data_IF_665390319358
#
_entry.id   IF_665390319358
#
_cell.length_a   1.000
_cell.length_b   1.000
_cell.length_c   1.000
_cell.angle_alpha   90.00
_cell.angle_beta   90.00
_cell.angle_gamma   90.00
#
_symmetry.space_group_name_H-M   'P 1'
#
loop_
_entity.id
_entity.type
_entity.pdbx_description
1 polymer ?
#
# COMPACT_ATOMS: atom_id res chain seq x y z
N UNK A 1 107.80 -9.08 35.99
CA UNK A 1 106.85 -9.63 35.56
C UNK A 1 105.52 -10.16 36.28
N UNK A 2 104.46 -9.29 36.17
CA UNK A 2 103.28 -10.16 36.54
C UNK A 2 102.15 -9.34 36.43
N UNK A 3 101.06 -9.26 35.04
CA UNK A 3 100.15 -8.84 34.99
C UNK A 3 99.09 -8.83 36.13
N UNK A 4 98.51 -7.81 36.08
CA UNK A 4 97.26 -7.79 37.06
C UNK A 4 96.21 -7.40 35.93
N UNK A 5 95.42 -8.04 35.69
CA UNK A 5 94.13 -8.34 35.09
C UNK A 5 92.90 -7.63 35.78
N UNK A 6 92.62 -6.54 35.14
CA UNK A 6 90.81 -6.11 35.65
C UNK A 6 90.26 -6.37 35.29
N UNK A 7 89.16 -7.68 36.34
CA UNK A 7 88.46 -7.92 35.22
C UNK A 7 86.66 -6.41 35.79
N UNK A 8 86.51 -6.20 34.51
CA UNK A 8 85.22 -5.22 35.20
C UNK A 8 83.92 -6.58 34.81
N UNK A 9 82.63 -6.64 36.01
CA UNK A 9 82.20 -7.24 35.83
C UNK A 9 80.74 -6.16 36.12
N UNK A 10 80.25 -6.50 34.32
CA UNK A 10 78.50 -5.83 34.23
C UNK A 10 77.96 -6.36 34.86
N UNK A 11 77.36 -6.40 35.98
CA UNK A 11 75.84 -6.70 36.43
C UNK A 11 74.68 -6.11 35.28
N UNK A 12 74.00 -6.90 34.33
CA UNK A 12 72.66 -7.05 33.73
C UNK A 12 71.80 -7.19 34.50
N UNK A 13 70.93 -6.16 34.85
CA UNK A 13 70.07 -6.93 35.59
C UNK A 13 68.71 -6.95 34.03
N UNK A 14 68.16 -8.17 34.44
CA UNK A 14 67.26 -8.69 32.83
C UNK A 14 66.04 -8.34 34.33
N UNK A 15 65.21 -7.41 33.70
CA UNK A 15 63.99 -6.81 33.94
C UNK A 15 63.16 -7.81 33.13
N UNK A 16 62.62 -8.92 33.60
CA UNK A 16 61.44 -9.06 33.05
C UNK A 16 60.60 -9.06 33.39
N UNK A 17 60.00 -7.34 31.75
CA UNK A 17 58.84 -7.76 31.54
C UNK A 17 58.08 -8.73 31.44
N UNK A 18 56.81 -9.25 32.37
CA UNK A 18 55.86 -9.62 32.09
C UNK A 18 54.81 -8.87 31.48
N UNK A 19 54.66 -8.68 30.64
CA UNK A 19 53.44 -8.54 29.85
C UNK A 19 52.80 -9.03 30.04
N UNK A 20 51.72 -9.13 30.96
CA UNK A 20 50.61 -9.59 31.30
C UNK A 20 49.90 -8.96 30.52
N UNK A 21 49.22 -9.67 28.99
CA UNK A 21 48.28 -9.53 28.28
C UNK A 21 46.74 -9.49 29.31
N UNK A 22 46.77 -8.63 30.01
CA UNK A 22 44.72 -8.46 30.23
C UNK A 22 44.21 -8.23 28.80
N UNK A 23 43.65 -9.74 28.61
CA UNK A 23 42.70 -9.81 27.65
C UNK A 23 40.82 -9.69 28.35
N UNK A 24 40.34 -8.15 27.74
CA UNK A 24 39.85 -7.18 27.56
C UNK A 24 38.76 -8.54 27.13
N UNK A 25 37.43 -8.75 27.83
CA UNK A 25 36.98 -9.17 27.13
C UNK A 25 36.32 -8.04 25.97
N UNK A 26 35.68 -8.89 24.47
CA UNK A 26 35.58 -8.24 24.03
C UNK A 26 34.41 -8.73 22.90
N UNK A 27 33.25 -8.40 22.02
CA UNK A 27 32.43 -9.05 21.55
C UNK A 27 32.88 -8.41 20.23
N UNK A 28 33.70 -8.66 19.19
CA UNK A 28 33.52 -8.52 17.69
C UNK A 28 31.98 -8.82 16.91
N UNK A 29 31.53 -7.62 15.72
CA UNK A 29 30.57 -8.04 15.38
C UNK A 29 31.06 -8.31 13.82
N UNK A 30 31.13 -9.31 13.06
CA UNK A 30 31.02 -8.66 11.23
C UNK A 30 30.12 -8.90 10.75
N UNK A 31 29.60 -8.73 9.70
CA UNK A 31 27.91 -8.42 9.65
C UNK A 31 28.35 -8.25 8.12
N UNK A 32 27.79 -8.98 7.16
CA UNK A 32 27.85 -9.24 5.45
C UNK A 32 26.49 -9.34 5.01
N UNK A 33 25.73 -7.91 4.26
CA UNK A 33 24.20 -7.60 4.04
C UNK A 33 24.81 -7.49 2.37
N UNK A 34 23.98 -8.07 1.62
CA UNK A 34 23.52 -7.37 0.30
C UNK A 34 22.62 -6.45 -0.02
N UNK A 35 22.92 -4.88 -0.59
CA UNK A 35 22.55 -4.29 -1.01
C UNK A 35 21.07 -4.64 -1.68
N UNK A 36 20.04 -4.92 -1.02
CA UNK A 36 18.66 -5.09 -1.83
C UNK A 36 17.95 -4.01 -2.75
N UNK A 37 17.96 -4.14 -3.90
CA UNK A 37 17.00 -3.69 -4.57
C UNK A 37 15.95 -3.92 -4.75
N UNK A 38 14.95 -3.29 -4.26
CA UNK A 38 13.45 -3.97 -4.09
C UNK A 38 12.79 -3.74 -5.41
N UNK A 39 12.55 -5.02 -6.45
CA UNK A 39 11.87 -4.85 -7.98
C UNK A 39 10.41 -5.45 -7.39
N UNK A 40 9.53 -4.83 -8.80
CA UNK A 40 8.10 -6.02 -8.50
C UNK A 40 7.22 -4.62 -9.02
N UNK A 41 6.05 -5.03 -8.44
CA UNK A 41 5.07 -4.24 -8.72
C UNK A 41 3.65 -4.40 -7.28
N UNK A 42 2.91 -3.11 -7.11
CA UNK A 42 2.45 -2.90 -6.58
C UNK A 42 1.08 -1.98 -6.86
N UNK A 43 -0.28 -2.95 -6.52
CA UNK A 43 -1.65 -2.34 -6.84
C UNK A 43 -2.05 -1.26 -6.02
N UNK A 44 -2.51 -0.38 -6.08
CA UNK A 44 -3.87 0.62 -5.11
C UNK A 44 -4.73 0.97 -5.75
N UNK A 45 -5.72 1.19 -5.20
CA UNK A 45 -6.87 1.88 -5.68
C UNK A 45 -7.19 3.28 -4.58
N UNK A 46 -7.62 4.29 -5.37
CA UNK A 46 -7.96 5.16 -4.43
C UNK A 46 -8.91 4.96 -3.18
N UNK A 47 -10.13 4.31 -3.27
CA UNK A 47 -10.68 3.97 -2.15
C UNK A 47 -9.94 2.77 -1.19
N UNK A 48 -9.12 2.41 -1.21
CA UNK A 48 -7.83 1.70 -0.57
C UNK A 48 -7.78 2.63 1.10
N UNK A 49 -8.80 1.57 2.00
CA UNK A 49 -8.58 3.06 3.29
C UNK A 49 -6.50 2.93 4.01
N UNK A 50 -6.40 3.98 4.16
CA UNK A 50 -4.87 4.40 4.73
C UNK A 50 -4.46 2.77 5.90
N UNK A 51 -3.23 2.55 5.84
CA UNK A 51 -3.06 1.33 6.76
C UNK A 51 -2.77 0.09 6.27
N UNK A 52 -4.06 0.10 4.66
CA UNK A 52 -3.56 -1.20 4.05
C UNK A 52 -2.63 -1.48 3.31
N UNK A 53 -2.23 -2.92 3.44
CA UNK A 53 -0.79 -3.56 2.92
C UNK A 53 -1.34 -3.74 1.65
N UNK A 54 -0.47 -2.97 0.45
CA UNK A 54 -0.81 -3.31 -1.23
C UNK A 54 -0.26 -3.86 -1.71
N UNK A 55 0.85 -4.73 -1.11
CA UNK A 55 1.55 -5.53 -1.60
C UNK A 55 2.19 -6.61 -1.01
N UNK A 56 2.23 -7.88 -1.52
CA UNK A 56 2.95 -9.03 -0.98
C UNK A 56 4.52 -8.89 -0.50
N UNK A 57 5.19 -9.65 0.34
CA UNK A 57 6.51 -9.31 1.34
C UNK A 57 7.32 -9.29 -0.01
N UNK A 58 8.46 -8.45 -0.37
CA UNK A 58 9.44 -8.82 -1.17
C UNK A 58 10.79 -9.03 -0.54
N UNK A 59 10.83 -9.99 -0.46
CA UNK A 59 11.21 -11.48 0.42
C UNK A 59 13.05 -11.04 -0.41
N UNK A 60 14.30 -10.46 0.60
CA UNK A 60 15.65 -10.15 0.00
C UNK A 60 16.17 -11.81 -0.48
N UNK A 61 16.84 -11.76 -1.41
CA UNK A 61 17.61 -13.09 -1.80
C UNK A 61 18.23 -13.57 -0.94
N UNK A 62 19.00 -13.18 -0.33
CA UNK A 62 19.87 -13.65 0.86
C UNK A 62 20.07 -12.68 2.31
N UNK A 63 19.74 -13.40 3.28
CA UNK A 63 19.57 -13.00 4.60
C UNK A 63 21.04 -11.85 4.91
N UNK A 64 20.76 -10.96 5.78
CA UNK A 64 21.15 -10.35 6.45
C UNK A 64 22.29 -11.63 7.79
N UNK A 65 23.90 -11.53 7.48
CA UNK A 65 24.40 -12.48 7.97
C UNK A 65 25.86 -11.91 8.29
N UNK A 66 26.01 -12.83 9.22
CA UNK A 66 27.85 -12.42 9.57
C UNK A 66 27.93 -13.15 11.10
N UNK A 67 29.50 -12.83 12.01
CA UNK A 67 29.53 -14.04 12.82
C UNK A 67 29.56 -12.47 13.93
N UNK A 68 29.63 -13.37 15.08
CA UNK A 68 29.94 -12.84 16.42
C UNK A 68 31.18 -13.36 17.22
N UNK A 69 31.90 -12.80 17.71
CA UNK A 69 32.98 -13.39 18.07
C UNK A 69 33.17 -13.05 19.85
N UNK A 70 33.08 -13.88 20.60
CA UNK A 70 33.29 -14.12 22.10
C UNK A 70 34.47 -14.38 22.97
N UNK A 71 35.38 -13.10 23.41
CA UNK A 71 36.42 -13.08 23.96
C UNK A 71 36.61 -13.13 25.36
N UNK A 72 36.48 -14.36 26.20
CA UNK A 72 37.34 -13.57 27.92
C UNK A 72 35.81 -12.99 28.43
N UNK A 73 35.06 -13.09 28.00
CA UNK A 73 33.74 -11.84 28.57
C UNK A 73 32.83 -12.30 29.66
N UNK A 74 33.13 -11.57 30.76
CA UNK A 74 32.25 -11.78 32.01
C UNK A 74 31.42 -11.60 31.92
N UNK A 75 30.07 -10.68 30.97
CA UNK A 75 29.06 -10.32 30.97
C UNK A 75 28.61 -9.56 30.58
N UNK A 76 29.56 -9.48 29.35
CA UNK A 76 29.18 -8.51 28.60
C UNK A 76 27.98 -8.00 27.77
N UNK A 77 26.77 -7.63 27.61
CA UNK A 77 25.85 -7.09 26.34
C UNK A 77 26.17 -6.59 24.92
N UNK A 78 26.05 -7.77 24.08
CA UNK A 78 26.33 -6.42 22.93
C UNK A 78 25.30 -6.41 21.79
N UNK A 79 24.81 -5.32 21.17
CA UNK A 79 23.61 -5.13 19.88
C UNK A 79 23.90 -5.18 18.70
N UNK A 80 22.77 -5.19 17.39
CA UNK A 80 22.72 -5.34 16.34
C UNK A 80 21.91 -4.37 16.25
N UNK A 81 21.96 -3.02 15.88
CA UNK A 81 20.61 -1.99 15.47
C UNK A 81 20.42 -1.68 14.23
N UNK A 82 19.16 -1.94 13.63
CA UNK A 82 18.72 -1.70 12.65
C UNK A 82 17.71 -0.86 12.53
N UNK A 83 18.66 0.16 12.32
CA UNK A 83 18.00 1.84 11.91
C UNK A 83 17.11 2.47 10.79
N UNK A 84 16.16 3.39 10.91
CA UNK A 84 15.81 4.20 9.03
C UNK A 84 15.87 5.37 9.77
N UNK A 85 16.12 6.75 9.23
CA UNK A 85 15.83 7.98 9.26
C UNK A 85 14.80 8.86 9.07
N UNK A 86 13.66 7.80 7.96
CA UNK A 86 13.23 8.16 7.57
C UNK A 86 11.58 8.61 8.68
N UNK A 87 10.75 9.46 7.95
CA UNK A 87 9.87 9.45 8.84
C UNK A 87 8.48 8.95 8.79
N UNK A 88 7.89 8.84 10.26
CA UNK A 88 6.85 7.27 10.06
C UNK A 88 5.30 8.09 9.34
N UNK A 89 5.28 7.53 8.04
CA UNK A 89 3.92 7.67 7.40
C UNK A 89 3.04 7.20 7.96
N UNK A 90 2.75 6.36 8.71
CA UNK A 90 1.19 5.55 9.19
C UNK A 90 1.62 4.88 10.22
N UNK A 91 1.43 4.65 11.69
CA UNK A 91 1.65 3.83 12.44
C UNK A 91 2.84 3.93 13.16
N UNK A 92 3.57 2.75 13.82
CA UNK A 92 4.95 2.82 14.29
C UNK A 92 5.51 2.43 13.83
N UNK A 93 5.58 1.90 12.47
CA UNK A 93 6.37 1.06 11.69
C UNK A 93 6.67 1.11 10.10
N UNK A 94 5.61 2.24 9.61
CA UNK A 94 5.42 2.34 8.23
C UNK A 94 6.19 3.86 8.08
N UNK A 95 7.41 3.89 7.08
CA UNK A 95 7.58 5.08 6.75
C UNK A 95 7.99 5.52 5.14
N UNK A 96 8.11 6.38 5.57
CA UNK A 96 7.59 7.65 3.54
C UNK A 96 9.09 7.19 2.94
N UNK A 97 8.20 6.32 1.66
CA UNK A 97 9.30 6.33 0.70
C UNK A 97 9.47 7.37 -0.50
N UNK A 98 9.36 8.52 0.08
CA UNK A 98 9.20 9.42 -0.90
C UNK A 98 8.00 9.98 -1.89
N UNK A 99 7.39 8.50 -2.56
CA UNK A 99 6.30 8.46 -3.11
C UNK A 99 5.11 9.08 -2.48
N UNK A 100 3.85 9.82 -2.56
CA UNK A 100 2.90 10.27 -2.18
C UNK A 100 1.83 9.16 -1.99
N UNK A 101 1.22 9.29 -0.45
CA UNK A 101 0.40 8.01 -0.38
C UNK A 101 0.98 6.18 -0.12
N UNK A 102 1.91 6.50 -0.51
CA UNK A 102 3.10 5.22 0.05
C UNK A 102 4.13 4.86 0.97
N UNK A 103 3.64 4.41 1.85
CA UNK A 103 5.00 3.54 2.71
C UNK A 103 5.30 2.73 2.84
N UNK A 104 6.54 2.45 3.65
CA UNK A 104 7.31 1.15 3.35
C UNK A 104 7.03 0.51 5.14
N UNK A 105 7.25 -0.89 5.00
CA UNK A 105 7.40 -1.80 6.14
C UNK A 105 8.77 -2.49 6.10
N UNK A 106 9.60 -2.32 7.17
CA UNK A 106 10.69 -3.62 7.00
C UNK A 106 10.69 -4.55 8.12
N UNK A 107 11.07 -5.58 7.48
CA UNK A 107 10.60 -7.34 8.14
C UNK A 107 12.20 -7.32 8.52
N UNK A 108 12.49 -8.21 9.84
CA UNK A 108 13.55 -8.96 10.01
C UNK A 108 13.16 -10.40 10.29
N UNK A 109 13.71 -11.00 10.52
CA UNK A 109 13.24 -12.51 10.96
C UNK A 109 14.77 -12.67 12.01
N UNK A 110 14.38 -13.53 13.18
CA UNK A 110 15.44 -13.30 14.24
C UNK A 110 15.42 -15.06 14.48
N UNK A 111 16.49 -15.65 14.01
CA UNK A 111 16.24 -17.45 14.28
C UNK A 111 16.93 -17.36 15.61
N UNK A 112 16.10 -18.50 16.37
CA UNK A 112 16.23 -18.99 17.74
C UNK A 112 17.57 -19.76 17.66
N UNK A 113 18.87 -18.80 18.17
CA UNK A 113 19.65 -19.80 18.99
C UNK A 113 20.13 -19.66 20.74
N UNK A 114 20.01 -20.36 21.18
CA UNK A 114 21.01 -20.59 22.09
C UNK A 114 21.97 -19.94 22.76
N UNK A 115 23.09 -19.64 21.64
CA UNK A 115 24.28 -19.53 21.93
C UNK A 115 24.03 -17.32 22.34
N UNK A 116 22.71 -16.76 21.78
CA UNK A 116 22.70 -15.14 21.70
C UNK A 116 22.27 -15.19 23.30
N UNK A 117 21.73 -15.95 24.19
CA UNK A 117 20.81 -15.61 25.16
C UNK A 117 19.86 -14.98 24.95
N UNK A 118 19.46 -14.50 24.01
CA UNK A 118 18.32 -14.13 23.76
C UNK A 118 16.88 -14.54 23.32
N UNK A 119 15.79 -14.31 24.25
CA UNK A 119 14.30 -14.72 23.42
C UNK A 119 14.09 -13.78 22.67
N UNK A 120 14.66 -13.14 21.86
CA UNK A 120 13.81 -12.47 20.37
C UNK A 120 14.00 -13.95 19.31
N UNK A 121 13.03 -14.67 19.32
CA UNK A 121 12.64 -15.88 17.90
C UNK A 121 11.47 -14.90 17.13
N UNK A 122 11.39 -15.28 15.96
CA UNK A 122 10.56 -14.87 14.89
C UNK A 122 10.66 -13.41 14.16
N UNK A 123 9.52 -13.13 13.15
CA UNK A 123 9.62 -11.66 12.64
C UNK A 123 9.53 -10.81 13.29
N UNK A 124 10.40 -9.55 13.36
CA UNK A 124 10.37 -8.50 13.97
C UNK A 124 9.81 -7.35 12.19
N UNK A 125 9.20 -6.26 13.38
CA UNK A 125 9.27 -4.69 12.12
C UNK A 125 9.68 -4.21 12.90
N UNK A 126 11.08 -2.85 11.81
CA UNK A 126 11.41 -1.74 11.84
C UNK A 126 10.78 -1.15 12.95
N UNK A 127 10.52 -1.30 14.48
CA UNK A 127 9.50 0.23 15.08
C UNK A 127 10.13 1.46 15.47
N UNK A 128 9.30 2.76 15.56
CA UNK A 128 10.14 3.41 15.69
C UNK A 128 11.27 3.95 15.56
N UNK A 129 11.75 3.63 14.25
CA UNK A 129 13.00 3.92 13.69
C UNK A 129 14.22 3.12 13.88
N UNK A 130 13.90 2.17 14.90
CA UNK A 130 15.03 0.80 15.07
C UNK A 130 14.67 -0.38 15.58
N UNK A 131 15.17 -0.93 15.15
CA UNK A 131 15.24 -2.84 15.77
C UNK A 131 16.75 -2.82 16.31
N UNK A 132 16.32 -3.73 17.87
CA UNK A 132 17.88 -3.75 18.68
C UNK A 132 17.76 -5.32 18.99
N UNK A 133 18.76 -6.05 18.09
CA UNK A 133 18.72 -7.10 18.57
C UNK A 133 19.92 -7.21 19.65
N UNK A 134 19.45 -7.73 20.85
CA UNK A 134 20.47 -7.65 22.31
C UNK A 134 20.93 -9.16 22.18
N UNK A 135 22.19 -9.14 22.17
CA UNK A 135 23.17 -10.62 22.16
C UNK A 135 23.57 -10.70 23.99
N UNK A 136 23.33 -11.38 24.76
CA UNK A 136 23.13 -11.53 25.76
C UNK A 136 23.61 -13.02 26.12
N UNK A 137 25.07 -13.04 26.64
CA UNK A 137 26.23 -14.58 26.43
C UNK A 137 25.33 -15.21 27.67
N UNK A 138 25.23 -16.36 27.27
CA UNK A 138 25.35 -17.73 27.86
C UNK A 138 27.19 -18.14 28.12
N UNK A 139 27.72 -17.94 29.29
CA UNK A 139 29.13 -18.37 29.40
C UNK A 139 30.02 -18.76 28.86
N UNK A 140 29.99 -18.75 27.39
CA UNK A 140 30.94 -19.50 26.10
C UNK A 140 32.06 -18.92 25.61
N UNK A 141 33.30 -18.91 25.28
CA UNK A 141 34.11 -18.43 24.54
C UNK A 141 33.95 -19.32 22.75
N UNK A 142 33.67 -18.13 21.91
CA UNK A 142 34.01 -18.49 20.54
C UNK A 142 33.25 -17.81 19.36
N UNK A 143 33.17 -18.26 18.21
CA UNK A 143 32.91 -17.83 16.72
C UNK A 143 30.83 -18.20 17.00
N UNK A 144 30.43 -17.71 17.21
CA UNK A 144 28.64 -17.93 15.77
C UNK A 144 28.33 -17.08 14.63
N UNK A 145 27.77 -17.82 14.27
CA UNK A 145 27.00 -17.08 12.40
C UNK A 145 25.62 -16.90 12.84
N UNK A 146 25.32 -16.07 12.89
CA UNK A 146 23.52 -15.88 12.95
C UNK A 146 23.56 -15.53 11.41
N UNK A 147 21.69 -15.84 10.86
CA UNK A 147 21.31 -15.69 9.60
C UNK A 147 20.16 -14.79 9.45
N UNK A 148 19.52 -13.68 9.05
CA UNK A 148 18.58 -12.85 9.54
C UNK A 148 18.14 -12.99 7.98
N UNK A 149 17.29 -13.05 7.52
CA UNK A 149 16.06 -13.21 6.28
C UNK A 149 15.58 -12.13 6.93
N UNK A 150 15.04 -10.96 5.82
CA UNK A 150 14.39 -9.52 5.75
C UNK A 150 13.32 -9.47 4.34
N UNK A 151 12.55 -8.50 5.04
CA UNK A 151 12.18 -8.72 3.33
C UNK A 151 10.71 -6.92 3.95
N UNK A 152 10.18 -6.61 2.51
CA UNK A 152 9.36 -5.10 2.94
C UNK A 152 8.27 -5.35 2.25
N UNK A 153 7.31 -4.67 2.46
CA UNK A 153 6.03 -4.04 2.27
C UNK A 153 6.07 -2.92 1.99
N UNK A 154 4.68 -2.50 1.45
CA UNK A 154 4.56 -1.65 1.17
C UNK A 154 3.22 -1.30 1.36
N UNK A 155 2.69 -0.09 2.16
CA UNK A 155 1.37 0.13 3.03
C UNK A 155 1.28 1.73 2.38
N UNK A 156 -0.48 1.56 2.03
CA UNK A 156 -1.17 2.82 2.05
C UNK A 156 -1.08 3.60 3.20
N UNK A 157 -0.60 4.94 2.65
CA UNK A 157 -0.77 6.30 3.75
C UNK A 157 -1.32 7.41 3.58
N UNK A 158 -2.03 7.63 2.11
CA UNK A 158 -2.66 8.82 1.69
C UNK A 158 -3.28 8.62 0.46
N UNK A 159 -3.53 9.69 0.12
CA UNK A 159 -4.10 9.78 -1.56
C UNK A 159 -2.67 9.56 -2.44
N UNK A 160 -3.26 8.76 -3.19
CA UNK A 160 -1.97 8.01 -4.43
C UNK A 160 -1.96 8.69 -5.78
N UNK A 161 -1.15 10.10 -5.53
CA UNK A 161 -0.80 10.39 -6.52
C UNK A 161 -0.39 10.03 -8.32
N UNK A 162 -0.48 10.48 -9.41
CA UNK A 162 0.12 10.22 -10.40
C UNK A 162 1.43 9.03 -10.30
N UNK A 163 1.44 8.44 -9.66
CA UNK A 163 2.99 7.81 -9.87
C UNK A 163 2.81 6.39 -10.35
N UNK A 164 4.19 6.31 -11.43
CA UNK A 164 4.06 5.21 -11.62
C UNK A 164 4.90 4.07 -11.50
N UNK A 165 6.02 4.38 -11.04
CA UNK A 165 6.67 3.56 -10.35
C UNK A 165 7.79 4.33 -8.73
N UNK A 166 8.12 3.47 -7.95
CA UNK A 166 8.73 3.61 -6.70
C UNK A 166 10.23 3.35 -7.05
N UNK A 167 11.24 4.64 -7.57
CA UNK A 167 12.49 4.72 -7.47
C UNK A 167 13.50 4.68 -6.54
N UNK A 168 13.00 5.02 -5.01
CA UNK A 168 13.64 5.05 -3.68
C UNK A 168 12.80 4.91 -2.64
N UNK A 169 13.87 4.21 -1.96
CA UNK A 169 12.82 3.37 -0.15
C UNK A 169 13.68 4.10 0.24
N UNK A 170 13.60 4.24 2.03
CA UNK A 170 14.53 4.72 3.09
C UNK A 170 15.55 3.45 2.68
N UNK A 171 17.00 3.94 3.56
CA UNK A 171 18.03 3.52 3.93
C UNK A 171 17.81 2.40 5.46
N UNK A 172 18.05 1.01 5.44
CA UNK A 172 18.37 0.83 7.08
C UNK A 172 19.31 0.14 6.80
N UNK A 173 20.01 1.71 7.88
CA UNK A 173 21.35 1.50 8.30
C UNK A 173 21.33 0.37 9.33
N UNK A 174 22.95 -0.59 9.32
CA UNK A 174 23.19 -1.44 10.74
C UNK A 174 24.53 -0.87 11.42
N UNK A 175 24.15 -1.05 12.38
CA UNK A 175 25.32 -0.52 13.50
C UNK A 175 25.45 -1.56 14.34
N UNK A 176 26.65 -2.08 14.66
CA UNK A 176 27.17 -3.44 15.86
C UNK A 176 27.42 -2.33 16.98
N UNK A 177 26.92 -2.76 18.24
CA UNK A 177 27.64 -2.38 19.56
C UNK A 177 28.53 -3.09 20.48
N UNK A 178 29.26 -2.90 21.06
CA UNK A 178 30.07 -4.02 22.44
C UNK A 178 29.03 -3.48 23.46
N UNK A 179 29.67 -4.06 24.80
CA UNK A 179 29.22 -3.40 26.20
C UNK A 179 30.05 -2.23 26.56
N UNK A 180 30.05 -1.26 25.74
CA UNK A 180 31.18 -0.27 26.17
C UNK A 180 30.01 1.05 25.61
N UNK A 181 29.27 0.43 24.45
CA UNK A 181 28.58 1.17 23.44
C UNK A 181 29.24 2.07 22.43
N UNK A 182 30.32 1.32 22.30
CA UNK A 182 31.21 1.80 20.84
C UNK A 182 30.49 1.48 19.92
N UNK A 183 30.25 2.10 18.76
CA UNK A 183 29.39 1.86 17.44
C UNK A 183 30.20 1.82 16.33
N UNK A 184 30.40 0.34 15.91
CA UNK A 184 30.75 -0.22 14.65
C UNK A 184 30.23 -0.08 13.21
N UNK A 185 29.98 1.10 12.56
CA UNK A 185 29.00 0.72 11.36
C UNK A 185 29.15 -0.66 10.18
N UNK A 186 28.67 -1.36 9.90
CA UNK A 186 28.17 -2.50 9.14
C UNK A 186 27.44 -1.96 7.62
N UNK A 187 27.66 -2.88 6.75
CA UNK A 187 27.12 -2.96 5.53
C UNK A 187 25.51 -2.58 5.39
N UNK A 188 24.81 -1.55 5.28
CA UNK A 188 23.52 -1.65 4.98
C UNK A 188 22.84 -2.50 4.73
N UNK A 189 21.66 -2.71 5.45
CA UNK A 189 20.63 -4.33 4.84
C UNK A 189 19.60 -3.72 4.03
N UNK A 190 19.50 -2.56 3.46
CA UNK A 190 18.40 -2.00 2.54
C UNK A 190 18.95 -0.91 1.83
N UNK A 191 19.07 -0.93 0.84
CA UNK A 191 19.49 0.42 -0.47
C UNK A 191 18.55 1.68 -0.41
N UNK A 192 18.55 2.38 -0.76
CA UNK A 192 18.26 3.60 -1.34
C UNK A 192 17.50 3.70 -2.47
N UNK A 193 18.01 2.27 -2.93
CA UNK A 193 17.32 2.27 -4.72
C UNK A 193 16.23 0.91 -4.72
N UNK A 194 14.86 1.28 -5.53
CA UNK A 194 14.22 0.50 -5.95
C UNK A 194 13.71 0.58 -7.15
N UNK A 195 13.16 0.01 -7.82
CA UNK A 195 12.52 -0.67 -9.20
C UNK A 195 10.97 -1.40 -8.92
N UNK A 196 9.77 -0.50 -8.58
CA UNK A 196 8.44 -0.94 -8.18
C UNK A 196 7.44 -0.24 -8.92
N UNK A 197 6.96 -0.96 -10.37
CA UNK A 197 5.83 -0.05 -10.61
C UNK A 197 4.70 -0.20 -9.92
N UNK A 198 4.01 1.20 -9.97
CA UNK A 198 2.83 1.32 -9.10
C UNK A 198 1.64 1.14 -10.33
N UNK A 199 0.49 0.52 -10.29
CA UNK A 199 -0.37 0.80 -10.93
C UNK A 199 -1.43 1.42 -9.77
N UNK A 200 -1.79 2.56 -10.38
CA UNK A 200 -2.87 2.79 -9.52
C UNK A 200 -4.55 2.84 -10.94
N UNK A 201 -5.29 2.27 -9.77
CA UNK A 201 -6.69 2.01 -10.62
C UNK A 201 -7.40 2.98 -10.50
N UNK A 202 -7.94 4.19 -11.30
CA UNK A 202 -8.86 4.92 -11.69
C UNK A 202 -9.86 4.97 -12.40
N UNK A 203 -10.95 5.27 -12.20
CA UNK A 203 -12.41 5.43 -13.21
C UNK A 203 -12.36 6.89 -13.39
N UNK A 204 -12.79 7.20 -14.20
CA UNK A 204 -13.13 8.78 -14.94
C UNK A 204 -14.73 8.29 -15.88
N UNK A 205 -15.74 9.14 -15.33
CA UNK A 205 -16.75 9.62 -15.94
C UNK A 205 -16.96 10.58 -17.27
N UNK A 206 -17.07 10.50 -18.18
CA UNK A 206 -17.59 11.53 -19.36
C UNK A 206 -18.19 12.41 -19.17
N UNK A 207 -18.44 13.62 -19.14
CA UNK A 207 -19.51 14.13 -18.39
C UNK A 207 -21.21 13.91 -18.84
N UNK A 208 -22.35 14.59 -17.96
CA UNK A 208 -23.35 14.08 -18.55
C UNK A 208 -23.87 14.67 -19.56
N UNK A 209 -24.48 14.07 -20.55
CA UNK A 209 -25.03 14.79 -21.93
C UNK A 209 -26.51 14.92 -21.54
N UNK A 210 -26.46 15.85 -22.40
CA UNK A 210 -28.29 16.20 -22.24
C UNK A 210 -28.79 15.30 -23.16
N UNK A 211 -30.07 14.39 -22.76
CA UNK A 211 -30.66 13.87 -23.95
C UNK A 211 -32.18 14.61 -24.03
N UNK A 212 -31.89 14.86 -25.16
CA UNK A 212 -33.42 15.58 -26.39
C UNK A 212 -34.45 14.34 -26.67
N UNK A 213 -35.19 14.13 -26.16
CA UNK A 213 -36.62 13.56 -26.65
C UNK A 213 -37.20 14.09 -27.27
N UNK A 214 -37.87 13.38 -28.59
CA UNK A 214 -38.54 14.03 -29.59
C UNK A 214 -39.52 14.48 -29.26
N UNK A 215 -40.31 15.58 -29.58
CA UNK A 215 -41.44 15.96 -29.46
C UNK A 215 -42.45 15.02 -30.19
N UNK A 216 -43.38 14.62 -29.38
CA UNK A 216 -44.97 13.75 -29.43
C UNK A 216 -45.91 14.16 -29.28
N UNK A 217 -47.28 13.82 -29.73
CA UNK A 217 -48.97 14.25 -29.93
C UNK A 217 -49.21 13.37 -28.72
N UNK A 218 -50.12 14.07 -27.79
CA UNK A 218 -50.45 13.63 -27.00
C UNK A 218 -51.56 12.51 -27.09
N UNK A 219 -51.79 12.47 -28.30
CA UNK A 219 -52.81 11.42 -29.13
C UNK A 219 -51.62 9.83 -29.23
N UNK A 220 -50.16 10.26 -28.66
CA UNK A 220 -49.88 8.72 -28.56
C UNK A 220 -49.56 7.80 -27.41
N UNK A 221 -50.60 8.63 -26.63
CA UNK A 221 -50.45 8.25 -24.98
C UNK A 221 -52.08 7.33 -24.53
N UNK A 222 -52.56 6.68 -25.63
CA UNK A 222 -54.22 6.48 -25.13
C UNK A 222 -54.51 6.29 -24.19
N UNK A 223 -53.97 5.81 -23.03
CA UNK A 223 -54.11 5.68 -21.34
C UNK A 223 -52.79 5.37 -20.46
N UNK A 224 -53.35 5.70 -18.82
CA UNK A 224 -52.32 5.33 -18.12
C UNK A 224 -51.27 4.39 -18.77
N UNK A 225 -49.84 4.55 -18.37
CA UNK A 225 -49.14 3.08 -18.91
C UNK A 225 -48.77 2.89 -19.89
N UNK A 226 -49.29 3.90 -20.93
CA UNK A 226 -48.86 4.27 -22.61
C UNK A 226 -47.71 5.21 -22.38
N UNK A 227 -46.84 4.88 -23.55
CA UNK A 227 -45.60 5.46 -23.98
C UNK A 227 -45.51 5.84 -25.19
N UNK A 228 -44.27 6.65 -25.56
CA UNK A 228 -43.88 6.94 -26.98
C UNK A 228 -42.72 8.28 -26.39
N UNK A 229 -42.06 8.70 -27.97
CA UNK A 229 -40.72 9.27 -28.07
C UNK A 229 -39.25 8.70 -27.19
N UNK A 230 -38.86 7.13 -27.98
CA UNK A 230 -37.92 6.71 -27.53
C UNK A 230 -36.65 6.95 -27.63
N UNK A 231 -35.67 7.64 -26.77
CA UNK A 231 -34.35 7.97 -27.49
C UNK A 231 -33.13 6.99 -26.87
N UNK A 232 -32.42 6.62 -27.77
CA UNK A 232 -31.20 5.68 -26.99
C UNK A 232 -29.79 7.06 -26.20
N UNK A 233 -30.00 5.81 -25.45
CA UNK A 233 -28.33 6.97 -24.68
C UNK A 233 -27.03 5.93 -23.75
N UNK A 234 -26.14 6.17 -23.53
CA UNK A 234 -25.23 5.07 -22.93
C UNK A 234 -24.72 5.93 -21.83
N UNK A 235 -24.24 4.88 -20.79
CA UNK A 235 -23.28 5.60 -19.22
C UNK A 235 -22.20 4.83 -19.95
N UNK A 236 -20.88 5.86 -19.82
CA UNK A 236 -19.74 4.96 -19.78
C UNK A 236 -18.95 5.63 -18.52
N UNK A 237 -17.99 4.37 -18.37
CA UNK A 237 -16.79 5.09 -17.72
C UNK A 237 -15.47 4.52 -18.34
N UNK A 238 -14.22 5.39 -18.39
CA UNK A 238 -13.21 4.80 -18.70
C UNK A 238 -12.35 5.04 -17.18
N UNK A 239 -11.70 3.62 -17.10
CA UNK A 239 -10.82 3.13 -16.04
C UNK A 239 -9.16 3.33 -16.35
N UNK A 240 -8.55 3.26 -15.54
CA UNK A 240 -7.11 2.94 -15.82
C UNK A 240 -6.74 1.39 -14.77
N UNK A 241 -5.68 1.25 -15.42
CA UNK A 241 -5.71 0.06 -14.49
C UNK A 241 -5.64 -1.61 -15.33
N UNK A 242 -4.75 -2.13 -14.91
CA UNK A 242 -5.20 -3.53 -15.03
C UNK A 242 -5.79 -4.42 -13.96
N UNK A 243 -6.48 -4.40 -13.31
CA UNK A 243 -7.28 -5.08 -12.58
C UNK A 243 -8.41 -5.33 -12.65
N UNK A 244 -9.37 -6.64 -11.95
CA UNK A 244 -10.49 -6.84 -12.22
C UNK A 244 -11.75 -5.48 -11.73
N UNK A 245 -12.11 -5.28 -12.14
CA UNK A 245 -13.41 -4.19 -11.54
C UNK A 245 -14.66 -5.02 -11.53
N UNK A 246 -15.12 -4.29 -10.08
CA UNK A 246 -16.39 -4.85 -10.22
C UNK A 246 -16.94 -3.74 -9.99
N UNK A 247 -18.56 -3.78 -10.94
CA UNK A 247 -19.12 -2.56 -11.26
C UNK A 247 -20.60 -2.50 -10.52
N UNK A 248 -20.71 -1.94 -9.80
CA UNK A 248 -22.34 -2.10 -9.60
C UNK A 248 -22.98 -0.60 -9.76
N UNK A 249 -23.73 -0.45 -10.52
CA UNK A 249 -24.35 0.64 -11.06
C UNK A 249 -26.15 1.02 -10.48
N UNK A 250 -26.13 1.93 -10.13
CA UNK A 250 -27.58 1.82 -9.71
C UNK A 250 -28.48 3.72 -10.01
N UNK A 251 -29.54 3.58 -10.20
CA UNK A 251 -30.01 4.88 -10.49
C UNK A 251 -30.57 5.61 -9.43
N UNK A 252 -30.23 7.06 -8.83
CA UNK A 252 -30.44 7.29 -7.32
C UNK A 252 -31.10 9.16 -7.34
N UNK A 253 -32.21 8.81 -8.81
CA UNK A 253 -33.17 9.82 -9.07
C UNK A 253 -34.42 10.26 -7.83
N UNK A 254 -34.76 11.22 -7.63
CA UNK A 254 -36.03 11.39 -7.33
C UNK A 254 -37.18 10.74 -8.06
N UNK A 255 -37.73 9.91 -8.41
CA UNK A 255 -38.54 8.77 -8.98
C UNK A 255 -39.95 9.01 -8.66
N UNK A 256 -40.84 9.45 -10.02
CA UNK A 256 -42.32 9.08 -9.51
C UNK A 256 -42.50 8.17 -9.43
N UNK A 257 -42.04 6.95 -10.31
CA UNK A 257 -41.91 5.43 -9.50
C UNK A 257 -40.49 4.92 -9.87
N UNK A 258 -39.99 4.53 -8.38
CA UNK A 258 -38.57 3.92 -8.94
C UNK A 258 -38.71 2.31 -9.42
N UNK A 259 -39.86 1.47 -8.78
CA UNK A 259 -40.00 0.17 -9.39
C UNK A 259 -39.87 0.00 -10.94
N UNK A 260 -40.17 1.60 -11.57
CA UNK A 260 -40.28 1.40 -13.27
C UNK A 260 -39.48 2.46 -13.57
N UNK A 261 -38.59 3.09 -12.45
CA UNK A 261 -37.73 3.96 -12.99
C UNK A 261 -38.34 5.10 -13.63
N UNK A 262 -39.75 5.77 -13.61
CA UNK A 262 -40.12 6.94 -14.61
C UNK A 262 -39.48 8.22 -13.34
N UNK A 263 -38.68 8.73 -13.72
CA UNK A 263 -38.72 10.71 -13.62
C UNK A 263 -39.79 11.48 -13.05
N UNK A 264 -40.06 12.58 -12.30
CA UNK A 264 -40.85 13.21 -12.30
C UNK A 264 -40.44 14.28 -13.27
N UNK A 265 -41.38 15.30 -13.82
CA UNK A 265 -41.09 16.40 -14.66
C UNK A 265 -40.90 17.31 -13.55
N UNK A 266 -39.67 17.87 -13.57
CA UNK A 266 -38.93 19.28 -12.94
C UNK A 266 -39.57 20.51 -13.27
N UNK A 267 -40.35 20.82 -14.37
CA UNK A 267 -41.02 21.99 -14.75
C UNK A 267 -42.29 22.03 -14.07
N UNK A 268 -42.74 23.13 -13.63
CA UNK A 268 -43.55 23.93 -12.58
C UNK A 268 -44.22 25.03 -13.68
N UNK A 269 -45.45 24.49 -13.54
CA UNK A 269 -46.44 26.39 -13.85
C UNK A 269 -47.15 26.04 -15.17
N UNK A 270 -47.28 27.25 -15.91
CA UNK A 270 -47.97 27.33 -17.23
C UNK A 270 -47.19 27.16 -17.99
N UNK A 271 -47.74 26.18 -19.14
CA UNK A 271 -46.56 25.03 -20.13
C UNK A 271 -45.67 23.59 -19.41
N UNK A 272 -46.31 23.72 -18.02
CA UNK A 272 -45.16 22.43 -18.02
C UNK A 272 -46.53 21.34 -18.40
N UNK A 273 -45.83 20.46 -18.25
CA UNK A 273 -46.98 19.02 -18.69
C UNK A 273 -46.96 18.30 -17.12
N UNK A 274 -48.45 17.92 -17.28
CA UNK A 274 -48.65 16.89 -16.30
C UNK A 274 -49.57 15.82 -16.50
N UNK A 275 -49.17 14.78 -15.87
CA UNK A 275 -49.40 13.38 -15.77
C UNK A 275 -48.64 12.57 -16.73
N UNK A 276 -47.33 13.01 -17.04
CA UNK A 276 -46.20 12.71 -17.89
C UNK A 276 -44.87 12.16 -17.02
N UNK A 277 -44.18 11.53 -17.14
CA UNK A 277 -42.92 11.18 -16.68
C UNK A 277 -41.58 10.83 -17.97
N UNK A 278 -40.71 10.86 -17.11
CA UNK A 278 -39.40 10.28 -18.12
C UNK A 278 -39.12 8.92 -17.64
N UNK A 279 -39.72 7.82 -18.53
CA UNK A 279 -39.26 6.43 -18.03
C UNK A 279 -38.25 6.17 -18.63
N UNK A 280 -36.70 5.53 -17.96
CA UNK A 280 -35.78 4.82 -18.09
C UNK A 280 -35.98 3.41 -18.29
N UNK A 281 -35.28 2.93 -19.67
CA UNK A 281 -35.48 1.14 -19.31
C UNK A 281 -34.06 0.37 -20.24
N UNK A 282 -33.95 -0.63 -20.46
CA UNK A 282 -32.68 -1.10 -20.64
C UNK A 282 -32.86 -1.04 -22.39
N UNK A 283 -31.39 -1.21 -22.97
CA UNK A 283 -31.89 -1.47 -24.07
C UNK A 283 -32.51 -2.37 -25.15
N UNK A 284 -33.12 -3.30 -24.23
CA UNK A 284 -34.71 -4.19 -24.18
C UNK A 284 -35.75 -3.99 -24.41
N UNK A 285 -36.07 -2.77 -23.59
CA UNK A 285 -37.58 -2.25 -23.37
C UNK A 285 -37.79 -2.90 -21.82
N UNK A 286 -37.05 -3.33 -21.23
CA UNK A 286 -37.43 -4.03 -19.84
C UNK A 286 -37.41 -2.90 -19.28
N UNK A 287 -38.69 -3.11 -18.08
CA UNK A 287 -38.47 -1.96 -17.18
C UNK A 287 -37.41 -2.18 -16.16
N UNK A 288 -36.64 -1.12 -15.67
CA UNK A 288 -35.69 -1.32 -14.37
C UNK A 288 -36.34 -1.14 -13.11
N UNK A 289 -35.73 -1.85 -12.05
CA UNK A 289 -36.34 -1.27 -10.94
C UNK A 289 -35.30 -0.69 -10.21
N UNK A 290 -35.32 0.94 -10.14
CA UNK A 290 -34.20 1.37 -9.44
C UNK A 290 -33.90 1.56 -8.17
N UNK A 291 -34.81 0.37 -7.15
CA UNK A 291 -34.62 0.59 -5.99
C UNK A 291 -33.35 -0.82 -5.99
N UNK A 292 -33.12 -1.28 -6.75
CA UNK A 292 -31.71 -2.57 -6.77
C UNK A 292 -30.66 -2.32 -7.87
N UNK A 293 -29.55 -2.72 -7.69
CA UNK A 293 -28.51 -2.57 -8.92
C UNK A 293 -28.49 -3.04 -10.54
N UNK A 294 -28.56 -2.53 -11.49
CA UNK A 294 -29.03 -2.31 -12.37
C UNK A 294 -27.90 -3.21 -13.17
N UNK A 295 -26.56 -3.07 -12.81
CA UNK A 295 -25.58 -3.65 -13.58
C UNK A 295 -24.71 -4.32 -12.05
N UNK A 296 -24.38 -5.79 -12.37
CA UNK A 296 -23.54 -5.87 -11.87
C UNK A 296 -22.27 -7.04 -12.16
N UNK A 297 -21.06 -6.66 -12.61
CA UNK A 297 -20.11 -7.81 -13.35
C UNK A 297 -18.93 -7.59 -12.97
N UNK A 298 -18.14 -8.75 -12.76
CA UNK A 298 -16.51 -8.70 -12.79
C UNK A 298 -15.73 -8.69 -14.19
N UNK A 299 -15.06 -8.06 -14.16
CA UNK A 299 -14.39 -7.49 -15.96
C UNK A 299 -12.85 -6.91 -15.81
N UNK A 300 -12.42 -8.18 -17.07
CA UNK A 300 -10.93 -7.95 -17.39
C UNK A 300 -11.12 -6.76 -17.99
N UNK A 301 -12.15 -6.02 -18.63
CA UNK A 301 -12.25 -4.71 -18.89
C UNK A 301 -12.18 -3.19 -18.39
N UNK A 302 -10.99 -2.51 -18.77
CA UNK A 302 -10.97 -1.21 -17.98
C UNK A 302 -12.11 -0.26 -18.05
N UNK A 303 -12.89 -0.66 -19.00
CA UNK A 303 -14.31 0.34 -19.45
C UNK A 303 -15.90 -0.31 -19.63
N UNK A 304 -16.50 0.34 -18.59
CA UNK A 304 -18.04 0.16 -18.39
C UNK A 304 -19.10 1.05 -19.43
N UNK A 305 -19.40 0.07 -19.90
CA UNK A 305 -20.79 0.75 -21.09
C UNK A 305 -21.88 0.10 -20.50
N UNK A 306 -22.72 1.14 -20.49
CA UNK A 306 -25.03 1.20 -20.52
C UNK A 306 -25.64 1.07 -20.87
N UNK A 307 -25.46 0.65 -22.18
CA UNK A 307 -26.74 0.86 -23.15
C UNK A 307 -28.08 1.37 -22.66
N UNK A 308 -28.57 2.48 -22.47
CA UNK A 308 -29.86 2.89 -22.06
C UNK A 308 -31.16 3.46 -22.88
N UNK A 309 -32.26 3.45 -22.22
CA UNK A 309 -33.31 4.39 -23.21
C UNK A 309 -34.09 4.96 -22.69
N UNK A 310 -34.17 6.52 -22.73
CA UNK A 310 -35.08 7.11 -22.37
C UNK A 310 -36.80 7.21 -23.22
N UNK A 311 -37.87 7.29 -22.39
CA UNK A 311 -39.33 7.62 -23.13
C UNK A 311 -39.86 8.47 -22.54
N UNK A 312 -41.15 8.88 -23.19
CA UNK A 312 -42.10 9.66 -21.94
C UNK A 312 -43.26 8.33 -21.43
N UNK A 313 -43.78 8.63 -20.57
CA UNK A 313 -44.61 7.93 -19.89
C UNK A 313 -45.97 8.44 -19.45
N UNK A 314 -46.82 8.17 -19.64
CA UNK A 314 -48.33 8.34 -19.38
C UNK A 314 -48.59 8.02 -17.81
N UNK A 315 -48.61 8.78 -16.53
CA UNK A 315 -48.76 8.67 -15.44
C UNK A 315 -49.99 8.49 -14.22
N UNK A 316 -51.01 9.21 -15.39
CA UNK A 316 -52.45 9.48 -14.69
C UNK A 316 -53.55 9.66 -16.21
N UNK A 317 -54.97 9.20 -15.64
CA UNK A 317 -55.44 9.23 -16.70
C UNK A 317 -55.59 10.93 -16.69
N UNK A 318 -55.73 11.98 -15.75
CA UNK A 318 -56.00 13.45 -16.64
C UNK A 318 -54.19 13.72 -16.65
N UNK A 319 -54.12 14.29 -17.65
CA UNK A 319 -52.74 14.82 -18.46
C UNK A 319 -53.13 15.99 -19.42
N UNK A 320 -51.72 16.90 -19.38
CA UNK A 320 -51.82 18.21 -20.03
C UNK A 320 -50.96 18.19 -20.19
N UNK A 321 -50.93 18.47 -22.15
CA UNK A 321 -49.95 18.91 -22.43
C UNK A 321 -48.94 19.98 -22.37
N UNK A 322 -47.52 19.78 -22.42
CA UNK A 322 -46.81 20.57 -22.13
C UNK A 322 -44.86 20.51 -22.39
N UNK A 323 -44.12 21.02 -21.83
CA UNK A 323 -43.03 20.91 -21.53
C UNK A 323 -42.23 19.45 -20.59
N UNK A 324 -41.58 18.78 -20.37
CA UNK A 324 -41.04 18.09 -19.71
C UNK A 324 -39.80 17.85 -19.49
N UNK A 325 -39.10 18.40 -18.20
CA UNK A 325 -37.66 18.26 -18.18
C UNK A 325 -37.63 17.45 -16.98
N UNK A 326 -36.39 16.39 -16.99
CA UNK A 326 -36.25 15.79 -15.87
C UNK A 326 -34.54 15.57 -15.82
N UNK A 327 -34.16 15.20 -14.65
CA UNK A 327 -32.48 14.88 -14.32
C UNK A 327 -32.53 13.51 -13.99
N UNK A 328 -31.39 12.38 -14.29
CA UNK A 328 -31.11 11.36 -13.67
C UNK A 328 -29.52 11.56 -13.37
N UNK A 329 -29.86 11.07 -12.29
CA UNK A 329 -28.71 10.65 -10.95
C UNK A 329 -28.44 9.29 -11.18
N UNK A 330 -27.40 8.84 -11.11
CA UNK A 330 -27.12 7.04 -10.84
C UNK A 330 -25.81 7.70 -10.29
N UNK A 331 -25.54 6.03 -9.29
CA UNK A 331 -24.13 5.80 -8.37
C UNK A 331 -23.46 5.15 -9.30
N UNK A 332 -22.25 4.89 -9.57
CA UNK A 332 -21.00 4.08 -9.94
C UNK A 332 -20.08 3.79 -8.76
N UNK A 333 -20.02 2.17 -8.72
CA UNK A 333 -19.41 1.82 -7.27
C UNK A 333 -18.60 0.88 -8.13
N UNK A 334 -16.74 1.01 -7.85
CA UNK A 334 -16.07 0.10 -8.54
C UNK A 334 -15.17 -0.02 -7.29
N UNK A 335 -14.38 -1.68 -7.38
CA UNK A 335 -13.64 -1.90 -5.98
C UNK A 335 -12.72 -3.13 -6.71
#
# INVERSE_FOLDING_TARGET
MSFKIIFHLTFSVFIFFFATQFSYANVQIDATGPTFTVTGRVNVTNDTPNGTVISEKFIAPSPYSGSVNFTNDTGTTGSIVFATVATLAYGDDVYATGTQGIGIRYFLTVSSDSFFGSSQTGEYTIKNKSFTWNLTRASQTGTKSFSMPFAVQFVKTGDVGTVNTINTIPLVTVNAYNHTGTAWPKPNMVSSSSNVTVTNSTCSQPGSPTINLPQVRASAFPSAGSVSGEKPFSIDSNCSGNVKFQFTFKLTSDFYNSSKSILNNKLTGPGAAKGYGIQIVDENNNEIDANNAIYKTTTDSNNFHKSLKARYYRTNDMVQPGKIESALLYTFDYY
#
